data_IF_873927549183
#
_entry.id   IF_873927549183
#
_cell.length_a   1.000
_cell.length_b   1.000
_cell.length_c   1.000
_cell.angle_alpha   90.00
_cell.angle_beta   90.00
_cell.angle_gamma   90.00
#
_symmetry.space_group_name_H-M   'P 1'
#
loop_
_entity.id
_entity.type
_entity.pdbx_description
1 polymer ?
#
# COMPACT_ATOMS: atom_id res chain seq x y z
N UNK A 1 -9.75 4.31 13.27
CA UNK A 1 -9.47 3.10 12.82
C UNK A 1 -9.54 2.82 10.97
N UNK A 2 -8.51 3.40 10.73
CA UNK A 2 -8.02 2.99 9.28
C UNK A 2 -8.35 1.71 8.54
N UNK A 3 -9.16 0.50 9.05
CA UNK A 3 -9.21 -0.62 9.50
C UNK A 3 -9.65 -0.88 7.87
N UNK A 4 -10.65 -0.15 7.30
CA UNK A 4 -11.84 -0.39 5.93
C UNK A 4 -11.25 0.55 4.67
N UNK A 5 -10.15 1.23 4.67
CA UNK A 5 -9.91 1.68 3.36
C UNK A 5 -10.17 0.48 1.83
N UNK A 6 -9.32 -0.61 2.64
CA UNK A 6 -9.14 -1.69 1.07
C UNK A 6 -9.98 -2.92 1.69
N UNK A 7 -11.40 -2.84 2.25
CA UNK A 7 -11.88 -3.94 2.41
C UNK A 7 -12.91 -4.33 1.44
N UNK A 8 -11.61 -4.74 0.46
CA UNK A 8 -12.66 -5.96 -0.44
C UNK A 8 -13.96 -6.96 0.35
N UNK A 9 -15.26 -7.02 0.27
CA UNK A 9 -15.86 -7.96 0.92
C UNK A 9 -15.43 -9.14 1.94
N UNK A 10 -15.22 -9.00 2.64
CA UNK A 10 -14.62 -10.42 3.71
C UNK A 10 -15.80 -11.36 3.99
N UNK A 11 -16.53 -12.25 2.59
CA UNK A 11 -17.50 -12.89 2.63
C UNK A 11 -16.59 -14.41 2.25
N UNK A 12 -16.90 -14.99 3.20
CA UNK A 12 -15.94 -16.16 3.48
C UNK A 12 -15.61 -17.30 1.47
N UNK A 13 -14.51 -17.13 1.16
CA UNK A 13 -14.45 -17.73 0.21
C UNK A 13 -12.92 -17.70 0.19
N UNK A 14 -12.49 -19.30 0.24
CA UNK A 14 -10.98 -19.50 -0.58
C UNK A 14 -11.12 -19.79 -2.21
N UNK A 15 -10.76 -18.87 -2.75
CA UNK A 15 -10.76 -18.83 -3.89
C UNK A 15 -9.44 -17.92 -4.48
N UNK A 16 -8.45 -17.99 -5.24
CA UNK A 16 -7.18 -17.63 -5.80
C UNK A 16 -7.65 -16.68 -7.08
N UNK A 17 -8.65 -15.58 -6.32
CA UNK A 17 -8.98 -14.08 -6.93
C UNK A 17 -7.80 -13.30 -6.74
N UNK A 18 -7.30 -12.88 -7.20
CA UNK A 18 -6.32 -11.44 -7.16
C UNK A 18 -7.18 -9.90 -7.00
N UNK A 19 -7.28 -9.91 -5.78
CA UNK A 19 -7.79 -8.82 -5.11
C UNK A 19 -7.48 -7.12 -5.88
N UNK A 20 -8.16 -6.92 -6.71
CA UNK A 20 -7.34 -5.93 -7.33
C UNK A 20 -8.52 -4.63 -6.45
N UNK A 21 -7.21 -3.51 -6.50
CA UNK A 21 -7.58 -2.00 -5.84
C UNK A 21 -7.62 -1.07 -6.60
N UNK A 22 -8.08 -0.05 -7.22
CA UNK A 22 -7.49 1.25 -7.38
C UNK A 22 -7.96 2.41 -6.71
N UNK A 23 -6.98 3.14 -6.36
CA UNK A 23 -6.33 4.37 -5.66
C UNK A 23 -6.49 5.44 -6.56
N UNK A 24 -7.05 6.56 -6.81
CA UNK A 24 -7.09 7.83 -7.40
C UNK A 24 -7.25 8.64 -6.72
N UNK A 25 -6.76 10.26 -7.27
CA UNK A 25 -6.73 11.67 -6.75
C UNK A 25 -5.92 12.42 -7.01
N UNK A 26 -6.01 13.39 -6.80
CA UNK A 26 -5.21 14.46 -7.40
C UNK A 26 -3.82 14.38 -7.42
N UNK A 27 -2.71 15.04 -7.75
CA UNK A 27 -1.38 15.03 -8.06
C UNK A 27 -1.06 15.38 -6.45
N UNK A 28 0.14 14.79 -6.42
CA UNK A 28 0.56 15.07 -4.48
C UNK A 28 -0.35 14.84 -3.73
N UNK A 29 -1.90 14.38 -3.34
CA UNK A 29 -2.43 14.08 -2.36
C UNK A 29 -1.91 12.80 -1.78
N UNK A 30 -0.57 12.27 -1.40
CA UNK A 30 -0.04 11.39 -0.62
C UNK A 30 -0.50 9.79 -0.97
N UNK A 31 -1.03 9.30 -2.29
CA UNK A 31 -1.43 8.55 -2.31
C UNK A 31 -0.06 7.29 -2.65
N UNK A 32 0.93 7.70 -3.29
CA UNK A 32 2.37 6.86 -3.42
C UNK A 32 2.71 6.80 -1.94
N UNK A 33 2.50 7.62 -0.90
CA UNK A 33 2.97 7.57 0.40
C UNK A 33 1.90 6.45 0.83
N UNK A 34 0.93 6.48 0.94
CA UNK A 34 -0.28 5.63 1.67
C UNK A 34 -0.29 4.29 0.74
N UNK A 35 0.22 3.96 -0.43
CA UNK A 35 0.46 2.31 -0.66
C UNK A 35 1.81 1.96 -0.02
N UNK A 36 2.92 3.09 -0.17
CA UNK A 36 4.14 2.29 0.20
C UNK A 36 3.88 2.24 2.17
N UNK A 37 3.41 2.89 2.72
CA UNK A 37 3.45 2.88 4.00
C UNK A 37 2.44 1.03 4.46
N UNK A 38 1.23 1.33 3.56
CA UNK A 38 0.44 0.18 3.53
C UNK A 38 1.16 -1.11 3.53
N UNK A 39 1.44 -1.51 1.81
CA UNK A 39 2.65 -2.45 1.88
C UNK A 39 3.80 -2.93 3.05
N UNK A 40 4.22 -1.66 3.48
CA UNK A 40 5.38 -1.96 4.21
C UNK A 40 4.96 -2.26 5.74
N UNK A 41 3.49 -1.82 6.36
CA UNK A 41 2.65 -2.63 7.28
C UNK A 41 2.47 -4.09 6.87
N UNK A 42 1.81 -4.22 5.75
CA UNK A 42 1.79 -5.76 5.44
C UNK A 42 2.79 -6.70 5.51
N UNK A 43 3.91 -6.07 5.26
CA UNK A 43 4.81 -7.51 4.79
C UNK A 43 5.88 -7.53 6.38
N UNK A 44 5.50 -6.48 7.30
CA UNK A 44 6.43 -6.28 8.40
C UNK A 44 5.24 -7.30 9.25
N UNK A 45 3.72 -7.43 9.25
CA UNK A 45 2.96 -7.92 9.75
C UNK A 45 3.07 -9.33 9.39
N UNK A 46 3.11 -9.67 7.98
CA UNK A 46 3.25 -11.27 7.07
C UNK A 46 3.95 -11.79 7.44
N UNK A 47 5.12 -11.13 7.34
CA UNK A 47 7.06 -11.41 7.11
C UNK A 47 6.65 -11.95 5.46
N UNK A 48 6.03 -10.95 4.37
CA UNK A 48 5.76 -11.61 3.03
C UNK A 48 6.88 -10.99 2.20
N UNK A 49 6.60 -10.59 1.03
CA UNK A 49 7.38 -9.62 -0.06
C UNK A 49 6.39 -8.78 -0.38
N UNK A 50 6.81 -7.59 -1.04
CA UNK A 50 6.19 -7.00 -1.67
C UNK A 50 7.02 -6.07 -2.85
N UNK A 51 6.60 -6.22 -4.37
CA UNK A 51 6.84 -5.41 -5.25
C UNK A 51 6.31 -4.45 -5.75
N UNK A 52 6.89 -3.40 -5.83
CA UNK A 52 6.62 -2.04 -6.61
C UNK A 52 6.52 -1.44 -7.79
N UNK A 53 5.95 -1.86 -9.05
CA UNK A 53 6.48 -1.36 -10.28
C UNK A 53 6.13 0.29 -10.38
N UNK A 54 6.92 0.91 -10.66
CA UNK A 54 6.95 2.50 -10.35
C UNK A 54 8.29 3.06 -11.44
N UNK A 55 8.60 4.38 -11.61
CA UNK A 55 9.81 5.05 -12.43
C UNK A 55 10.73 4.89 -11.26
N UNK A 56 11.82 3.67 -11.67
CA UNK A 56 12.86 4.00 -10.34
C UNK A 56 13.59 5.65 -10.48
N UNK A 57 13.86 6.17 -11.40
CA UNK A 57 14.26 7.28 -11.19
C UNK A 57 13.76 8.33 -10.60
N UNK A 58 12.78 8.39 -10.78
CA UNK A 58 11.41 9.24 -9.63
C UNK A 58 11.49 8.87 -8.50
N UNK A 59 11.61 7.77 -7.96
CA UNK A 59 11.38 7.24 -6.57
C UNK A 59 12.50 7.37 -6.05
N UNK A 60 13.73 7.31 -6.61
CA UNK A 60 14.92 7.69 -6.02
C UNK A 60 15.11 9.25 -5.86
N UNK A 61 14.99 9.75 -6.63
CA UNK A 61 14.69 11.41 -6.50
C UNK A 61 13.98 12.22 -5.60
N UNK A 62 12.59 11.42 -5.73
CA UNK A 62 11.73 11.77 -4.59
C UNK A 62 10.90 10.92 -4.04
N UNK A 63 11.77 10.12 -2.66
CA UNK A 63 10.85 9.13 -2.23
C UNK A 63 9.44 9.31 -1.94
N UNK A 64 8.42 8.45 -1.07
CA UNK A 64 7.76 8.14 -0.82
C UNK A 64 7.84 8.63 0.86
N UNK A 65 6.90 9.23 1.70
CA UNK A 65 7.10 9.58 2.60
C UNK A 65 6.02 8.19 3.92
N UNK A 66 7.56 7.52 4.44
CA UNK A 66 7.25 6.51 5.21
C UNK A 66 7.13 6.91 6.48
N UNK A 67 6.07 7.51 7.51
CA UNK A 67 6.13 7.57 8.90
C UNK A 67 6.86 6.79 10.23
N UNK A 68 7.61 7.21 10.42
CA UNK A 68 8.51 6.36 11.08
C UNK A 68 7.41 6.34 12.84
N UNK A 69 7.25 5.30 13.58
CA UNK A 69 6.71 5.04 14.26
C UNK A 69 6.99 5.63 15.26
N UNK A 70 6.53 6.75 15.48
CA UNK A 70 6.78 7.50 16.82
C UNK A 70 6.98 6.94 18.05
N UNK A 71 8.35 6.05 18.61
CA UNK A 71 8.24 5.11 20.01
C UNK A 71 7.38 5.91 20.79
#
# INVERSE_FOLDING_TARGET
MPDRFFSGNSGRVCSTSEQFSLLYGPPACGKTSLLFQFAFNCATESGGEVVFICNKKRLENKPPFLSQEIY
#
